data_IF_838802350692
#
_entry.id   IF_838802350692
#
_cell.length_a   1.000
_cell.length_b   1.000
_cell.length_c   1.000
_cell.angle_alpha   90.00
_cell.angle_beta   90.00
_cell.angle_gamma   90.00
#
_symmetry.space_group_name_H-M   'P 1'
#
loop_
_entity.id
_entity.type
_entity.pdbx_description
1 polymer ?
2 branched ?
3 branched ?
4 non-polymer ?
5 water ?
#
# COMPACT_ATOMS: atom_id res chain seq x y z
N UNK A 3 3.12 14.91 -11.45
CA UNK A 3 1.70 15.37 -11.30
C UNK A 3 0.77 14.19 -10.84
N UNK A 4 1.29 13.24 -10.08
CA UNK A 4 0.42 12.32 -9.33
C UNK A 4 -0.12 13.07 -8.12
N UNK A 5 -1.45 13.26 -8.12
CA UNK A 5 -2.08 13.91 -6.96
C UNK A 5 -1.93 13.05 -5.73
N UNK A 6 -1.39 13.63 -4.65
CA UNK A 6 -1.35 12.95 -3.37
C UNK A 6 -2.31 13.64 -2.43
N UNK A 7 -3.19 12.85 -1.78
CA UNK A 7 -4.24 13.51 -1.02
C UNK A 7 -3.75 14.02 0.32
N UNK A 8 -4.47 15.00 0.89
CA UNK A 8 -4.18 15.45 2.26
C UNK A 8 -4.62 14.36 3.24
N UNK A 9 -4.23 14.50 4.49
CA UNK A 9 -4.75 13.56 5.52
C UNK A 9 -6.30 13.66 5.53
N UNK A 10 -6.95 12.53 5.81
CA UNK A 10 -8.38 12.58 6.05
C UNK A 10 -9.23 12.33 4.79
N UNK A 11 -8.59 12.27 3.63
CA UNK A 11 -9.30 12.02 2.40
C UNK A 11 -9.07 10.56 2.03
N UNK A 12 -10.17 9.84 1.81
CA UNK A 12 -10.06 8.36 1.61
C UNK A 12 -9.93 7.96 0.16
N UNK A 13 -9.26 6.82 -0.05
CA UNK A 13 -9.05 6.31 -1.40
C UNK A 13 -8.84 4.85 -1.29
N UNK A 14 -8.72 4.20 -2.46
CA UNK A 14 -8.37 2.77 -2.54
C UNK A 14 -7.09 2.74 -3.39
N UNK A 15 -6.33 1.68 -3.25
CA UNK A 15 -5.12 1.51 -3.98
C UNK A 15 -5.29 0.42 -5.01
N UNK A 16 -5.42 0.85 -6.28
CA UNK A 16 -5.65 -0.09 -7.37
C UNK A 16 -4.31 -0.48 -7.95
N UNK A 17 -4.13 -1.78 -8.20
CA UNK A 17 -2.83 -2.23 -8.81
C UNK A 17 -2.98 -2.27 -10.32
N UNK A 18 -1.95 -1.75 -11.01
CA UNK A 18 -1.89 -1.91 -12.45
C UNK A 18 -2.02 -3.36 -12.91
N UNK A 19 -1.21 -4.26 -12.34
CA UNK A 19 -1.13 -5.61 -12.89
C UNK A 19 -2.39 -6.47 -12.48
N UNK A 20 -2.93 -6.20 -11.29
CA UNK A 20 -3.98 -7.03 -10.73
C UNK A 20 -5.37 -6.51 -11.01
N UNK A 21 -5.52 -5.19 -11.24
CA UNK A 21 -6.85 -4.58 -11.37
C UNK A 21 -7.65 -4.89 -10.09
N UNK A 22 -6.98 -5.02 -8.94
CA UNK A 22 -7.72 -5.21 -7.68
C UNK A 22 -7.21 -4.20 -6.69
N UNK A 23 -7.91 -4.03 -5.57
CA UNK A 23 -7.51 -3.06 -4.58
C UNK A 23 -7.04 -3.74 -3.31
N UNK A 24 -6.12 -3.08 -2.59
CA UNK A 24 -5.65 -3.64 -1.30
C UNK A 24 -6.84 -3.60 -0.30
N UNK A 25 -7.02 -4.69 0.46
CA UNK A 25 -7.87 -4.60 1.63
C UNK A 25 -7.09 -4.79 2.93
N UNK A 26 -7.65 -4.19 3.99
CA UNK A 26 -7.14 -4.40 5.38
C UNK A 26 -8.43 -4.53 6.23
N UNK A 27 -8.63 -5.68 6.87
CA UNK A 27 -9.93 -6.00 7.53
C UNK A 27 -9.69 -6.65 8.88
N UNK A 28 -10.74 -6.82 9.67
CA UNK A 28 -10.64 -7.44 10.93
C UNK A 28 -10.65 -8.93 10.75
N UNK A 29 -11.55 -9.38 9.85
CA UNK A 29 -11.81 -10.78 9.61
C UNK A 29 -12.51 -10.88 8.24
N UNK A 30 -12.48 -12.07 7.59
CA UNK A 30 -11.77 -13.30 8.04
C UNK A 30 -10.26 -13.15 7.70
N UNK A 31 -9.52 -14.22 7.96
CA UNK A 31 -8.10 -14.32 7.63
C UNK A 31 -8.00 -14.66 6.10
N UNK A 32 -6.96 -14.20 5.39
CA UNK A 32 -5.94 -13.24 5.90
C UNK A 32 -6.49 -11.86 6.08
N UNK A 33 -5.85 -11.07 6.93
CA UNK A 33 -6.44 -9.76 7.25
C UNK A 33 -6.01 -8.67 6.30
N UNK A 34 -5.03 -8.96 5.42
CA UNK A 34 -4.69 -8.04 4.29
C UNK A 34 -4.72 -8.90 3.02
N UNK A 35 -4.86 -8.21 1.89
CA UNK A 35 -4.75 -8.96 0.61
C UNK A 35 -5.32 -8.02 -0.46
N UNK A 36 -5.70 -8.69 -1.55
CA UNK A 36 -6.40 -7.98 -2.65
C UNK A 36 -7.85 -8.40 -2.76
N UNK A 37 -8.72 -7.43 -3.12
CA UNK A 37 -10.13 -7.76 -3.37
C UNK A 37 -10.71 -6.99 -4.64
N UNK A 38 -11.89 -7.36 -5.08
CA UNK A 38 -12.44 -6.83 -6.38
C UNK A 38 -12.72 -5.32 -6.30
N UNK A 39 -12.24 -4.57 -7.29
CA UNK A 39 -12.53 -3.13 -7.37
C UNK A 39 -14.00 -2.89 -7.29
N UNK A 40 -14.83 -3.76 -7.86
CA UNK A 40 -16.22 -3.37 -7.97
C UNK A 40 -16.95 -3.29 -6.62
N UNK A 41 -16.37 -3.94 -5.60
CA UNK A 41 -17.10 -4.16 -4.31
C UNK A 41 -17.25 -2.87 -3.51
N UNK A 42 -16.23 -2.02 -3.54
CA UNK A 42 -16.21 -0.71 -2.82
C UNK A 42 -16.56 -0.90 -1.34
N UNK A 43 -15.94 -1.96 -0.79
CA UNK A 43 -16.21 -2.31 0.60
C UNK A 43 -15.33 -1.41 1.48
N UNK A 44 -15.83 -1.13 2.68
CA UNK A 44 -15.14 -0.19 3.57
C UNK A 44 -13.66 -0.59 3.80
N UNK A 45 -13.42 -1.90 3.84
CA UNK A 45 -12.05 -2.40 4.15
C UNK A 45 -11.10 -2.25 2.97
N UNK A 46 -11.63 -1.74 1.86
CA UNK A 46 -10.70 -1.30 0.77
C UNK A 46 -10.24 0.16 0.89
N UNK A 47 -10.75 0.87 1.89
CA UNK A 47 -10.44 2.32 1.97
C UNK A 47 -9.34 2.64 2.93
N UNK A 48 -8.48 3.58 2.53
CA UNK A 48 -7.34 4.02 3.36
C UNK A 48 -7.26 5.56 3.30
N UNK A 49 -6.54 6.15 4.28
CA UNK A 49 -6.13 7.57 4.11
C UNK A 49 -4.65 7.63 4.53
N UNK A 50 -4.03 8.76 4.29
CA UNK A 50 -2.58 8.86 4.53
C UNK A 50 -2.33 9.58 5.81
N UNK A 51 -1.22 9.15 6.47
CA UNK A 51 -0.69 9.96 7.55
C UNK A 51 0.61 10.55 7.04
N UNK A 52 0.77 11.86 7.17
CA UNK A 52 1.97 12.48 6.68
C UNK A 52 3.09 12.30 7.72
N UNK A 53 4.21 11.76 7.30
CA UNK A 53 5.40 11.68 8.17
C UNK A 53 6.02 13.01 8.46
N UNK A 54 6.64 13.14 9.65
CA UNK A 54 7.28 14.32 10.13
C UNK A 54 8.59 13.81 10.77
N UNK A 55 9.48 14.77 11.01
CA UNK A 55 10.78 14.55 11.57
C UNK A 55 11.52 13.56 10.76
N UNK A 56 11.77 12.40 11.36
CA UNK A 56 12.53 11.39 10.60
C UNK A 56 11.83 10.73 9.45
N UNK A 57 10.50 10.79 9.48
CA UNK A 57 9.70 10.28 8.40
C UNK A 57 9.21 11.40 7.45
N UNK A 58 9.79 12.61 7.52
CA UNK A 58 9.45 13.75 6.62
C UNK A 58 9.57 13.25 5.15
N UNK A 59 8.52 13.43 4.35
CA UNK A 59 8.51 13.00 2.98
C UNK A 59 7.91 11.65 2.75
N UNK A 60 7.61 10.91 3.81
CA UNK A 60 7.08 9.59 3.70
C UNK A 60 5.65 9.59 4.25
N UNK A 61 4.93 8.52 3.96
CA UNK A 61 3.50 8.46 4.33
C UNK A 61 3.27 7.13 4.91
N UNK A 62 2.38 7.11 5.92
CA UNK A 62 1.79 5.86 6.40
C UNK A 62 0.41 5.68 5.82
N UNK A 63 -0.04 4.46 5.71
CA UNK A 63 -1.25 4.14 4.96
C UNK A 63 -2.24 3.53 5.98
N UNK A 64 -3.24 4.29 6.39
CA UNK A 64 -4.14 3.91 7.50
C UNK A 64 -5.49 3.35 6.99
N UNK A 65 -5.80 2.12 7.47
CA UNK A 65 -7.08 1.45 7.10
C UNK A 65 -8.34 2.12 7.71
N UNK A 66 -9.36 2.36 6.88
CA UNK A 66 -10.61 2.97 7.37
C UNK A 66 -11.36 1.91 8.19
N UNK A 67 -11.23 0.65 7.74
CA UNK A 67 -11.94 -0.44 8.45
C UNK A 67 -11.38 -0.83 9.81
N UNK A 68 -10.05 -0.76 9.93
CA UNK A 68 -9.48 -1.22 11.20
C UNK A 68 -8.69 -0.19 12.01
N UNK A 69 -8.34 0.92 11.35
CA UNK A 69 -7.56 1.97 12.02
C UNK A 69 -6.07 1.67 11.97
N UNK A 70 -5.71 0.47 11.53
CA UNK A 70 -4.29 0.08 11.54
C UNK A 70 -3.56 0.67 10.37
N UNK A 71 -2.22 0.63 10.37
CA UNK A 71 -1.41 1.13 9.22
C UNK A 71 -0.75 -0.10 8.55
N UNK A 72 -0.55 -0.01 7.25
CA UNK A 72 0.12 -1.07 6.49
C UNK A 72 1.61 -1.10 6.89
N UNK A 73 2.19 -2.28 6.78
CA UNK A 73 3.66 -2.40 6.84
C UNK A 73 4.16 -3.23 5.66
N UNK A 74 5.43 -3.00 5.33
CA UNK A 74 6.13 -3.74 4.26
C UNK A 74 7.47 -3.95 4.86
N UNK A 75 7.90 -5.19 4.96
CA UNK A 75 9.20 -5.48 5.58
C UNK A 75 9.91 -6.72 5.05
N UNK A 76 11.23 -6.78 5.26
CA UNK A 76 12.02 -7.99 5.22
C UNK A 76 13.15 -7.76 6.23
N UNK A 77 13.65 -8.82 6.91
CA UNK A 77 13.31 -10.23 6.57
C UNK A 77 12.19 -10.88 7.39
N UNK A 78 11.55 -10.12 8.30
CA UNK A 78 10.59 -10.79 9.18
C UNK A 78 9.30 -11.12 8.34
N UNK A 79 8.82 -12.36 8.49
CA UNK A 79 7.65 -12.81 7.74
C UNK A 79 6.42 -12.81 8.73
N UNK A 80 5.20 -12.60 8.19
CA UNK A 80 5.01 -12.29 6.79
C UNK A 80 5.45 -10.88 6.35
N UNK A 81 5.68 -10.65 5.06
CA UNK A 81 6.35 -9.42 4.63
C UNK A 81 5.45 -8.21 4.60
N UNK A 82 4.13 -8.44 4.45
CA UNK A 82 3.20 -7.32 4.47
C UNK A 82 2.03 -7.65 5.43
N UNK A 83 1.45 -6.57 5.94
CA UNK A 83 0.30 -6.75 6.85
C UNK A 83 -0.07 -5.38 7.35
N UNK A 84 -0.73 -5.38 8.49
CA UNK A 84 -1.20 -4.12 9.15
C UNK A 84 -0.94 -4.22 10.64
N UNK A 85 -0.84 -3.07 11.34
CA UNK A 85 -0.59 -3.03 12.70
C UNK A 85 -1.08 -1.71 13.35
N UNK A 86 -1.45 -1.81 14.62
CA UNK A 86 -1.81 -0.60 15.38
C UNK A 86 -0.67 0.44 15.48
N UNK A 87 -1.04 1.70 15.72
CA UNK A 87 0.05 2.61 16.25
C UNK A 87 0.34 3.88 15.42
N UNK A 88 -0.40 4.04 14.32
CA UNK A 88 -0.28 5.27 13.46
C UNK A 88 1.16 5.56 12.99
N UNK A 89 1.92 4.48 12.77
CA UNK A 89 3.24 4.58 12.18
C UNK A 89 4.33 4.59 13.23
N UNK A 90 4.13 3.73 14.25
CA UNK A 90 5.08 3.64 15.32
C UNK A 90 6.33 2.87 14.88
N UNK A 91 6.26 2.10 13.79
CA UNK A 91 7.42 1.31 13.35
C UNK A 91 8.01 1.88 12.05
N UNK A 92 9.32 1.72 11.84
CA UNK A 92 9.96 2.28 10.63
C UNK A 92 9.41 1.70 9.36
N UNK A 93 8.93 0.46 9.40
CA UNK A 93 8.37 -0.19 8.21
C UNK A 93 6.89 0.13 7.90
N UNK A 94 6.36 1.17 8.56
CA UNK A 94 5.02 1.70 8.29
C UNK A 94 5.11 2.91 7.35
N UNK A 95 6.29 3.22 6.87
CA UNK A 95 6.56 4.54 6.18
C UNK A 95 6.97 4.28 4.74
N UNK A 96 6.23 4.92 3.82
CA UNK A 96 6.38 4.66 2.36
C UNK A 96 6.68 5.93 1.61
N UNK A 97 7.58 5.79 0.61
CA UNK A 97 7.84 6.76 -0.42
C UNK A 97 6.92 6.49 -1.63
N UNK A 98 6.34 7.54 -2.18
CA UNK A 98 5.48 7.38 -3.37
C UNK A 98 6.33 7.72 -4.59
N UNK A 99 6.53 6.70 -5.46
CA UNK A 99 7.50 6.81 -6.52
C UNK A 99 6.80 6.68 -7.91
N UNK A 100 6.49 7.81 -8.56
CA UNK A 100 5.76 7.77 -9.83
C UNK A 100 6.53 7.00 -10.91
N UNK A 101 5.77 6.29 -11.72
CA UNK A 101 6.33 5.70 -12.95
C UNK A 101 6.38 6.62 -14.16
N UNK A 102 6.70 6.00 -15.30
CA UNK A 102 6.76 6.70 -16.57
C UNK A 102 6.01 5.92 -17.67
N UNK A 103 5.95 6.53 -18.85
CA UNK A 103 5.19 6.06 -20.02
C UNK A 103 3.82 5.53 -19.53
N UNK A 104 3.53 4.23 -19.75
CA UNK A 104 2.18 3.70 -19.37
C UNK A 104 1.93 3.63 -17.89
N UNK A 105 2.99 3.86 -17.09
CA UNK A 105 2.90 3.90 -15.65
C UNK A 105 3.00 5.34 -15.13
N UNK A 106 2.94 6.32 -16.04
CA UNK A 106 3.02 7.74 -15.59
C UNK A 106 1.94 8.16 -14.60
N UNK A 107 0.81 7.46 -14.60
CA UNK A 107 -0.24 7.74 -13.66
C UNK A 107 -0.28 6.78 -12.52
N UNK A 108 0.82 6.03 -12.35
CA UNK A 108 0.87 5.08 -11.27
C UNK A 108 2.15 5.38 -10.47
N UNK A 109 2.30 4.65 -9.38
CA UNK A 109 3.50 4.80 -8.55
C UNK A 109 3.75 3.52 -7.80
N UNK A 110 5.06 3.40 -7.42
CA UNK A 110 5.39 2.33 -6.48
C UNK A 110 5.19 2.90 -5.04
N UNK A 111 5.04 1.98 -4.13
CA UNK A 111 5.00 2.31 -2.69
C UNK A 111 6.23 1.62 -2.10
N UNK A 112 7.26 2.41 -1.88
CA UNK A 112 8.58 1.86 -1.51
C UNK A 112 8.74 2.14 -0.04
N UNK A 113 9.09 1.10 0.72
CA UNK A 113 9.40 1.28 2.12
C UNK A 113 10.91 1.33 2.25
N UNK A 114 11.46 2.56 2.39
CA UNK A 114 12.90 2.70 2.10
C UNK A 114 13.80 1.99 3.11
N UNK A 115 13.39 1.96 4.41
CA UNK A 115 14.42 1.48 5.40
C UNK A 115 14.58 -0.08 5.23
N UNK A 116 13.53 -0.78 4.86
CA UNK A 116 13.67 -2.25 4.57
C UNK A 116 13.98 -2.51 3.10
N UNK A 117 13.92 -1.45 2.27
CA UNK A 117 14.25 -1.61 0.86
C UNK A 117 13.30 -2.44 0.05
N UNK A 118 11.99 -2.34 0.37
CA UNK A 118 11.01 -3.18 -0.29
C UNK A 118 10.01 -2.33 -1.00
N UNK A 119 9.32 -2.94 -1.96
CA UNK A 119 8.27 -2.26 -2.68
C UNK A 119 7.03 -3.15 -2.60
N UNK A 120 5.88 -2.57 -2.42
CA UNK A 120 4.61 -3.38 -2.43
C UNK A 120 4.30 -3.97 -3.83
N UNK A 121 3.67 -5.17 -3.78
CA UNK A 121 3.34 -5.94 -4.98
C UNK A 121 1.83 -6.19 -4.97
N UNK A 122 1.21 -6.06 -6.16
CA UNK A 122 -0.22 -6.38 -6.36
C UNK A 122 -0.35 -7.08 -7.70
N UNK A 123 -0.59 -8.39 -7.70
CA UNK A 123 -0.41 -9.19 -8.92
C UNK A 123 -1.42 -10.34 -8.94
N UNK A 124 -1.54 -10.94 -10.11
CA UNK A 124 -2.36 -12.12 -10.22
C UNK A 124 -1.58 -13.35 -10.60
N UNK A 125 -0.31 -13.26 -11.00
CA UNK A 125 0.28 -14.43 -11.62
C UNK A 125 1.02 -15.40 -10.69
N UNK A 126 1.26 -14.92 -9.48
CA UNK A 126 2.01 -15.71 -8.49
C UNK A 126 1.51 -15.24 -7.11
N UNK A 127 1.51 -16.19 -6.17
CA UNK A 127 1.15 -15.90 -4.78
C UNK A 127 2.42 -15.72 -3.96
N UNK A 128 2.34 -14.92 -2.85
CA UNK A 128 1.16 -14.13 -2.43
C UNK A 128 0.81 -13.03 -3.39
N UNK A 129 -0.51 -12.79 -3.55
CA UNK A 129 -0.95 -11.80 -4.53
C UNK A 129 -0.68 -10.38 -4.08
N UNK A 130 -0.85 -10.13 -2.78
CA UNK A 130 -0.38 -8.92 -2.15
C UNK A 130 0.87 -9.24 -1.36
N UNK A 131 1.98 -8.57 -1.73
CA UNK A 131 3.32 -8.96 -1.19
C UNK A 131 4.28 -7.81 -1.28
N UNK A 132 5.58 -8.08 -1.17
CA UNK A 132 6.56 -7.03 -1.45
C UNK A 132 7.72 -7.67 -2.23
N UNK A 133 8.65 -6.84 -2.66
CA UNK A 133 9.79 -7.30 -3.46
C UNK A 133 10.93 -6.38 -3.20
N UNK A 134 12.20 -6.87 -3.26
CA UNK A 134 13.27 -5.88 -3.12
C UNK A 134 13.12 -4.76 -4.18
N UNK A 135 13.23 -3.53 -3.70
CA UNK A 135 12.85 -2.29 -4.39
C UNK A 135 13.78 -2.11 -5.58
N UNK A 136 14.99 -2.69 -5.54
CA UNK A 136 16.00 -2.54 -6.59
C UNK A 136 15.63 -3.28 -7.88
N UNK A 137 14.71 -4.22 -7.80
CA UNK A 137 14.28 -4.96 -8.98
C UNK A 137 12.81 -4.60 -9.33
N UNK A 138 12.64 -3.85 -10.41
CA UNK A 138 11.31 -3.25 -10.67
C UNK A 138 10.50 -4.11 -11.63
N UNK A 139 9.21 -4.25 -11.27
CA UNK A 139 8.22 -4.91 -12.13
C UNK A 139 6.95 -4.07 -12.16
N UNK A 140 6.20 -4.26 -13.23
CA UNK A 140 4.89 -3.59 -13.39
C UNK A 140 3.92 -3.83 -12.26
N UNK A 141 4.03 -5.01 -11.59
CA UNK A 141 3.02 -5.32 -10.57
C UNK A 141 3.39 -4.65 -9.26
N UNK A 142 4.44 -3.79 -9.24
CA UNK A 142 4.69 -2.96 -8.05
C UNK A 142 3.99 -1.59 -8.22
N UNK A 143 3.10 -1.41 -9.20
CA UNK A 143 2.55 -0.04 -9.51
C UNK A 143 1.08 0.00 -9.05
N UNK A 144 0.73 1.15 -8.49
CA UNK A 144 -0.61 1.37 -7.89
C UNK A 144 -1.07 2.73 -8.32
N UNK A 145 -2.38 2.97 -8.15
CA UNK A 145 -2.90 4.31 -8.44
C UNK A 145 -3.99 4.57 -7.39
N UNK A 146 -4.14 5.83 -7.00
CA UNK A 146 -5.18 6.17 -6.03
C UNK A 146 -6.50 6.21 -6.79
N UNK A 147 -7.51 5.52 -6.24
CA UNK A 147 -8.89 5.62 -6.72
C UNK A 147 -9.78 6.31 -5.75
N UNK A 148 -10.28 7.47 -6.10
CA UNK A 148 -11.14 8.27 -5.20
C UNK A 148 -12.60 8.12 -5.60
N UNK A 149 -13.49 8.32 -4.66
CA UNK A 149 -14.93 8.46 -4.99
C UNK A 149 -15.11 9.73 -5.77
#
# INVERSE_FOLDING_TARGET
MTDIYIPPEGLYFRLLGFASRQVIFARNSPSPDVGLSPVNDQATDQYFSLIYGTGEHAGLYAIKSKATGKVLFSRRPAEPYVGQIDGDGRYPDNWFKIEPGKTYLSKYFRLVQPSTGTALVSRTHLQPYFWNHPQTEVFDDQYFTFLFED
#
